data_IF_990649472637
#
_entry.id   IF_990649472637
#
_cell.length_a   1.000
_cell.length_b   1.000
_cell.length_c   1.000
_cell.angle_alpha   90.00
_cell.angle_beta   90.00
_cell.angle_gamma   90.00
#
_symmetry.space_group_name_H-M   'P 1'
#
loop_
_entity.id
_entity.type
_entity.pdbx_description
1 polymer ?
#
# COMPACT_ATOMS: atom_id res chain seq x y z
N UNK A 1 4.86 8.25 -6.00
CA UNK A 1 6.07 9.13 -5.94
C UNK A 1 7.26 8.33 -6.44
N UNK A 2 8.03 8.81 -7.02
CA UNK A 2 9.32 8.29 -7.58
C UNK A 2 10.51 9.01 -6.60
N UNK A 3 11.23 7.90 -6.05
CA UNK A 3 12.20 7.94 -5.17
C UNK A 3 13.16 7.06 -5.92
N UNK A 4 14.42 7.80 -5.29
CA UNK A 4 16.06 6.96 -5.91
C UNK A 4 16.28 6.94 -4.53
N UNK A 5 16.90 5.48 -4.63
CA UNK A 5 17.90 5.16 -2.92
C UNK A 5 19.17 4.40 -4.04
N UNK A 6 20.33 4.47 -3.07
CA UNK A 6 21.74 4.04 -3.45
C UNK A 6 21.89 2.89 -2.39
N UNK A 7 22.16 1.82 -3.08
CA UNK A 7 22.59 0.61 -2.54
C UNK A 7 24.01 -0.16 -2.56
N UNK A 8 24.46 -1.00 -2.27
CA UNK A 8 25.91 -1.09 -1.88
C UNK A 8 26.13 -1.97 -3.32
N UNK A 9 26.97 -2.15 -4.04
CA UNK A 9 27.70 -2.44 -5.28
C UNK A 9 28.52 -3.76 -5.01
N UNK A 10 27.96 -5.20 -4.44
CA UNK A 10 28.81 -6.14 -4.03
C UNK A 10 29.74 -6.51 -5.35
N UNK A 11 29.65 -6.30 -6.68
CA UNK A 11 30.40 -6.99 -7.45
C UNK A 11 31.78 -5.94 -7.36
N UNK A 12 31.89 -4.95 -6.42
CA UNK A 12 32.98 -3.50 -6.42
C UNK A 12 33.63 -3.42 -5.16
N UNK A 13 35.09 -4.39 -4.96
CA UNK A 13 35.43 -3.81 -3.81
C UNK A 13 36.75 -3.03 -3.95
N UNK A 14 37.30 -2.14 -3.12
CA UNK A 14 38.62 -1.18 -3.13
C UNK A 14 39.07 -1.57 -2.00
N UNK A 15 40.46 -1.92 -1.61
CA UNK A 15 40.79 -1.41 -0.69
C UNK A 15 42.33 -0.34 -1.00
N UNK A 16 42.51 0.10 0.49
CA UNK A 16 43.58 1.41 -0.46
C UNK A 16 44.43 0.09 1.30
N UNK A 17 45.33 0.21 0.41
CA UNK A 17 46.78 -0.57 1.81
C UNK A 17 47.75 0.37 1.53
N UNK A 18 47.68 1.28 2.94
CA UNK A 18 49.32 1.94 2.82
C UNK A 18 50.32 1.20 4.02
N UNK A 19 51.21 1.41 3.20
CA UNK A 19 52.46 1.08 3.36
C UNK A 19 53.36 1.53 4.87
N UNK A 20 53.11 2.36 5.23
CA UNK A 20 53.55 3.15 6.35
C UNK A 20 52.97 3.75 6.83
N UNK A 21 52.85 4.35 8.19
CA UNK A 21 51.81 4.86 8.97
C UNK A 21 50.52 5.84 8.59
N UNK A 22 49.72 5.29 8.68
CA UNK A 22 48.47 6.20 7.80
C UNK A 22 48.15 7.27 9.26
N UNK A 23 48.45 8.56 8.95
CA UNK A 23 48.03 9.46 9.35
C UNK A 23 47.27 10.17 8.89
N UNK A 24 45.77 9.96 8.92
CA UNK A 24 44.32 10.61 8.47
C UNK A 24 43.81 11.40 9.37
N UNK A 25 43.41 12.55 9.82
CA UNK A 25 42.13 13.79 10.23
C UNK A 25 41.09 13.80 9.22
N UNK A 26 41.26 13.23 7.87
CA UNK A 26 40.38 13.44 6.34
C UNK A 26 39.03 12.81 6.87
N UNK A 27 39.62 11.16 6.94
CA UNK A 27 38.85 10.37 7.48
C UNK A 27 38.40 9.78 8.14
N UNK A 28 37.33 9.99 9.22
CA UNK A 28 36.84 9.55 10.64
C UNK A 28 36.11 8.57 10.34
N UNK A 29 38.02 7.60 11.05
CA UNK A 29 37.25 6.09 10.46
C UNK A 29 36.03 5.23 12.02
N UNK A 30 35.52 4.67 11.97
CA UNK A 30 34.94 3.93 12.81
C UNK A 30 36.08 2.36 12.91
N UNK A 31 36.31 1.72 13.87
CA UNK A 31 37.49 0.85 14.71
C UNK A 31 36.82 -0.61 13.95
N UNK A 32 36.47 -0.40 12.90
CA UNK A 32 36.02 -1.52 11.51
C UNK A 32 37.23 -1.63 10.18
N UNK A 33 37.39 -0.44 10.17
CA UNK A 33 38.09 0.00 8.54
C UNK A 33 36.54 0.07 7.46
N UNK A 34 35.66 0.29 7.49
CA UNK A 34 34.54 0.87 7.00
C UNK A 34 34.59 2.47 6.73
N UNK A 35 35.09 3.07 5.30
CA UNK A 35 34.41 4.22 4.87
C UNK A 35 33.01 4.42 4.96
N UNK A 36 31.83 4.64 5.52
CA UNK A 36 30.70 4.79 5.73
C UNK A 36 30.46 7.03 5.32
N UNK A 37 29.06 6.91 4.39
CA UNK A 37 28.95 7.96 4.19
C UNK A 37 27.93 8.37 4.82
N UNK A 38 28.13 10.17 5.09
CA UNK A 38 27.49 11.14 6.25
C UNK A 38 26.39 10.66 6.72
N UNK A 39 25.16 9.61 6.01
CA UNK A 39 24.02 9.30 6.73
C UNK A 39 23.63 8.30 7.48
N UNK A 40 24.08 7.00 8.42
CA UNK A 40 23.96 5.92 8.93
C UNK A 40 22.09 5.70 8.84
N UNK A 41 21.76 6.27 9.17
CA UNK A 41 19.30 6.19 9.19
C UNK A 41 19.24 5.38 7.51
N UNK A 42 20.12 5.80 6.51
CA UNK A 42 19.72 4.87 5.20
C UNK A 42 19.99 3.48 5.53
N UNK A 43 20.43 2.97 5.82
CA UNK A 43 21.07 1.37 6.40
C UNK A 43 20.27 0.24 6.91
N UNK A 44 18.97 0.99 7.66
CA UNK A 44 18.65 0.66 8.34
C UNK A 44 17.04 -0.03 8.04
N UNK A 45 16.87 1.06 6.93
CA UNK A 45 15.79 0.28 6.37
C UNK A 45 15.63 -1.43 5.91
N UNK A 46 15.85 -2.36 6.41
CA UNK A 46 15.45 -3.38 5.56
C UNK A 46 13.96 -3.70 5.38
N UNK A 47 13.58 -2.88 3.99
CA UNK A 47 12.22 -3.06 3.17
C UNK A 47 11.50 -4.02 3.61
N UNK A 48 10.51 -3.94 4.46
CA UNK A 48 9.97 -5.73 4.84
C UNK A 48 8.70 -4.90 3.26
N UNK A 49 8.97 -5.98 2.23
CA UNK A 49 7.95 -5.91 1.62
C UNK A 49 7.02 -7.13 2.27
N UNK A 50 6.13 -5.62 2.56
CA UNK A 50 4.39 -6.31 3.30
C UNK A 50 3.64 -6.30 1.88
N UNK A 51 3.73 -7.11 0.94
CA UNK A 51 2.46 -7.88 0.44
C UNK A 51 1.43 -8.31 1.63
N UNK A 52 0.71 -7.02 1.88
CA UNK A 52 -0.17 -7.07 2.87
C UNK A 52 -1.24 -7.95 1.99
N UNK A 53 -1.41 -8.80 1.89
CA UNK A 53 -2.91 -9.28 1.67
C UNK A 53 -4.09 -9.12 2.51
N UNK A 54 -4.35 -7.51 2.19
CA UNK A 54 -5.76 -7.07 2.72
C UNK A 54 -6.75 -7.09 1.83
N UNK A 55 -6.73 -8.76 2.13
CA UNK A 55 -8.62 -9.13 1.85
C UNK A 55 -9.29 -8.84 2.85
N UNK A 56 -9.21 -7.77 3.76
CA UNK A 56 -9.73 -7.33 4.81
C UNK A 56 -11.86 -7.19 4.17
N UNK A 57 -12.64 -7.92 3.68
CA UNK A 57 -13.44 -8.00 3.43
C UNK A 57 -14.30 -7.83 4.74
N UNK A 58 -14.02 -7.15 5.82
CA UNK A 58 -14.81 -6.72 7.21
C UNK A 58 -15.54 -5.62 6.77
N UNK A 59 -15.48 -4.89 6.18
CA UNK A 59 -16.41 -3.22 5.86
C UNK A 59 -17.47 -4.03 4.87
N UNK A 60 -17.60 -5.30 4.91
CA UNK A 60 -18.76 -6.10 3.88
C UNK A 60 -19.94 -5.92 5.35
N UNK A 61 -19.57 -6.35 6.44
CA UNK A 61 -20.17 -6.84 6.95
C UNK A 61 -21.31 -6.17 8.32
N UNK A 62 -22.56 -6.10 7.65
CA UNK A 62 -23.83 -5.51 7.59
C UNK A 62 -24.22 -5.85 9.13
N UNK A 63 -23.60 -5.29 10.31
CA UNK A 63 -24.13 -5.46 11.78
C UNK A 63 -24.74 -4.45 11.89
N UNK A 64 -26.04 -4.71 11.93
CA UNK A 64 -27.15 -3.80 12.67
C UNK A 64 -28.70 -5.24 12.37
N UNK A 65 -28.90 -5.93 12.98
CA UNK A 65 -29.90 -6.23 13.82
C UNK A 65 -29.19 -6.42 15.11
N UNK A 66 -29.72 -6.35 16.16
CA UNK A 66 -29.18 -6.41 17.58
C UNK A 66 -29.57 -8.34 18.13
N UNK A 67 -29.53 -8.90 18.71
CA UNK A 67 -29.79 -9.59 19.46
C UNK A 67 -30.36 -10.69 19.35
N UNK A 68 -31.69 -9.89 19.25
CA UNK A 68 -33.14 -10.66 19.30
C UNK A 68 -34.60 -10.60 18.26
N UNK A 69 -33.65 -9.06 16.97
CA UNK A 69 -34.90 -8.65 16.40
C UNK A 69 -35.75 -9.32 14.98
N UNK A 70 -33.94 -10.51 15.20
CA UNK A 70 -34.93 -11.42 13.66
C UNK A 70 -35.98 -12.29 14.05
N UNK A 71 -36.68 -12.48 14.97
CA UNK A 71 -37.19 -13.93 15.09
C UNK A 71 -38.95 -13.30 15.88
N UNK A 72 -39.97 -13.88 15.20
CA UNK A 72 -41.40 -14.13 15.90
C UNK A 72 -41.74 -14.81 16.91
N UNK A 73 -42.63 -14.56 17.86
CA UNK A 73 -43.21 -15.41 18.60
C UNK A 73 -44.40 -16.04 18.07
N UNK A 74 -44.16 -17.44 17.83
CA UNK A 74 -45.44 -17.84 17.37
C UNK A 74 -45.85 -18.59 18.24
N UNK A 75 -46.69 -18.72 18.73
CA UNK A 75 -48.14 -19.60 19.48
C UNK A 75 -48.90 -20.84 18.52
N UNK A 76 -48.56 -22.04 18.67
CA UNK A 76 -49.03 -22.90 18.42
C UNK A 76 -49.91 -23.72 19.15
N UNK A 77 -50.73 -24.30 19.12
CA UNK A 77 -51.40 -25.24 20.09
C UNK A 77 -51.40 -26.64 19.70
N UNK A 78 -50.42 -27.34 20.66
CA UNK A 78 -50.13 -29.03 20.29
C UNK A 78 -50.59 -29.39 21.66
N UNK A 79 -50.56 -30.80 21.15
CA UNK A 79 -51.83 -31.96 21.34
C UNK A 79 -50.41 -33.02 22.93
N UNK A 80 -51.03 -33.09 23.93
CA UNK A 80 -50.33 -34.10 24.86
C UNK A 80 -50.97 -35.08 24.72
N UNK A 81 -50.61 -36.25 24.73
CA UNK A 81 -51.81 -37.62 25.40
C UNK A 81 -50.88 -37.97 26.49
N UNK A 82 -51.92 -37.94 27.28
CA UNK A 82 -51.48 -38.33 28.91
C UNK A 82 -52.54 -39.56 28.90
N UNK A 83 -51.94 -40.29 29.88
CA UNK A 83 -52.51 -41.78 30.26
C UNK A 83 -52.82 -41.76 31.54
N UNK A 84 -54.32 -41.66 31.76
CA UNK A 84 -54.90 -41.80 33.02
C UNK A 84 -55.48 -43.72 33.20
N UNK A 85 -55.10 -44.28 34.20
CA UNK A 85 -55.25 -45.81 34.40
C UNK A 85 -55.99 -46.56 33.70
N UNK A 86 -56.97 -46.25 32.70
CA UNK A 86 -57.66 -46.91 31.80
C UNK A 86 -57.73 -46.12 30.08
N UNK A 87 -57.75 -44.79 30.10
CA UNK A 87 -58.29 -44.04 29.47
C UNK A 87 -56.96 -42.72 28.62
N UNK A 88 -56.82 -42.70 27.08
CA UNK A 88 -55.69 -41.64 26.63
C UNK A 88 -56.87 -40.20 26.46
N UNK A 89 -56.12 -39.35 27.06
CA UNK A 89 -56.54 -38.17 27.22
C UNK A 89 -55.77 -37.14 26.38
N UNK A 90 -56.23 -36.34 25.23
CA UNK A 90 -55.72 -35.60 24.82
C UNK A 90 -55.80 -34.07 25.23
N UNK A 91 -54.57 -33.70 26.03
CA UNK A 91 -54.22 -32.24 26.84
C UNK A 91 -54.02 -31.44 25.80
N UNK A 92 -54.85 -30.00 25.43
CA UNK A 92 -54.00 -28.81 24.48
C UNK A 92 -52.83 -28.19 25.63
N UNK A 93 -51.87 -27.95 24.95
CA UNK A 93 -50.93 -27.05 25.45
C UNK A 93 -50.42 -26.13 24.16
N UNK A 94 -49.95 -24.89 24.86
CA UNK A 94 -49.27 -23.54 24.12
C UNK A 94 -47.73 -23.89 24.08
N UNK A 95 -47.38 -23.99 22.86
CA UNK A 95 -46.07 -24.02 22.75
C UNK A 95 -45.70 -22.98 21.89
N UNK A 96 -44.93 -21.97 22.88
CA UNK A 96 -44.09 -20.91 22.25
C UNK A 96 -42.75 -21.22 21.13
N UNK A 97 -43.01 -21.27 19.85
CA UNK A 97 -41.77 -21.01 18.34
C UNK A 97 -41.07 -20.09 18.40
N UNK A 98 -40.08 -19.71 18.16
CA UNK A 98 -39.09 -18.88 17.68
C UNK A 98 -39.35 -19.08 16.12
N UNK A 99 -40.01 -18.36 15.30
CA UNK A 99 -39.83 -18.73 13.82
C UNK A 99 -39.10 -17.14 13.46
N UNK A 100 -37.71 -17.57 12.32
CA UNK A 100 -37.41 -16.65 11.73
C UNK A 100 -38.33 -15.46 10.89
N UNK A 101 -37.61 -14.13 11.06
CA UNK A 101 -38.76 -13.70 10.02
C UNK A 101 -38.29 -13.61 8.64
N UNK A 102 -39.48 -13.49 7.63
CA UNK A 102 -39.26 -13.55 6.04
C UNK A 102 -38.23 -12.86 5.70
N UNK A 103 -37.32 -12.61 4.23
CA UNK A 103 -36.58 -11.57 4.03
C UNK A 103 -38.06 -10.08 3.69
N UNK A 104 -38.73 -10.58 3.02
CA UNK A 104 -39.82 -9.16 3.35
C UNK A 104 -39.85 -8.41 4.49
N UNK A 105 -40.22 -9.61 5.81
CA UNK A 105 -40.93 -8.94 6.86
C UNK A 105 -39.55 -7.94 7.13
N UNK A 106 -38.28 -9.00 7.25
CA UNK A 106 -36.93 -8.24 7.64
C UNK A 106 -37.13 -6.48 7.10
N UNK A 107 -37.10 -6.77 5.54
CA UNK A 107 -36.94 -5.53 4.79
C UNK A 107 -38.02 -4.21 5.08
N UNK A 108 -39.22 -4.81 5.67
CA UNK A 108 -40.32 -4.09 5.94
C UNK A 108 -39.41 -2.75 7.37
N UNK A 109 -39.15 -4.24 8.07
CA UNK A 109 -38.93 -3.67 9.79
C UNK A 109 -37.95 -2.46 9.14
N UNK A 110 -37.36 -2.98 8.73
CA UNK A 110 -35.47 -1.98 8.18
C UNK A 110 -36.00 -0.80 7.44
N UNK A 111 -37.51 -0.94 6.95
CA UNK A 111 -37.91 0.35 6.35
C UNK A 111 -38.63 1.31 7.58
N UNK A 112 -39.35 0.87 8.09
CA UNK A 112 -39.46 1.06 9.67
C UNK A 112 -38.47 2.05 10.52
N UNK A 113 -37.61 1.43 10.83
CA UNK A 113 -36.31 1.78 11.58
C UNK A 113 -35.86 3.24 10.80
N UNK A 114 -35.77 2.67 9.47
CA UNK A 114 -34.83 3.75 8.77
C UNK A 114 -36.23 5.46 8.67
N UNK A 115 -37.57 5.28 8.86
CA UNK A 115 -38.32 6.15 8.97
C UNK A 115 -37.96 6.94 10.45
N UNK A 116 -38.00 5.87 11.38
CA UNK A 116 -38.47 6.43 12.52
C UNK A 116 -36.92 7.37 13.03
N UNK A 117 -36.14 6.85 12.49
CA UNK A 117 -34.57 7.71 11.96
C UNK A 117 -34.55 9.05 11.53
N UNK A 118 -35.30 8.92 10.38
CA UNK A 118 -35.42 10.58 10.21
C UNK A 118 -36.53 11.26 10.66
N UNK A 119 -37.32 10.58 11.36
CA UNK A 119 -38.35 11.66 12.46
C UNK A 119 -38.00 11.59 13.26
N UNK A 120 -36.61 11.01 14.10
CA UNK A 120 -35.89 11.53 15.18
C UNK A 120 -34.82 12.77 14.36
N UNK A 121 -34.44 12.47 13.43
CA UNK A 121 -33.41 13.39 13.50
C UNK A 121 -33.91 14.47 12.75
N UNK A 122 -35.14 14.90 12.49
CA UNK A 122 -36.36 16.42 11.73
C UNK A 122 -36.21 17.04 13.34
N UNK A 123 -36.79 15.78 14.34
CA UNK A 123 -37.34 15.90 15.41
C UNK A 123 -36.08 17.01 16.27
N UNK A 124 -34.81 16.44 16.30
CA UNK A 124 -34.31 16.78 16.91
C UNK A 124 -32.83 17.97 16.37
N UNK A 125 -33.38 18.16 15.03
CA UNK A 125 -32.56 19.80 14.17
C UNK A 125 -34.00 20.88 14.20
N UNK A 126 -35.06 20.32 14.52
CA UNK A 126 -36.09 21.20 14.45
C UNK A 126 -36.05 22.13 16.09
N UNK A 127 -35.28 21.28 17.48
CA UNK A 127 -35.83 21.74 18.19
C UNK A 127 -36.50 21.42 19.06
N UNK A 128 -37.76 20.16 18.87
CA UNK A 128 -39.26 20.50 19.20
C UNK A 128 -38.65 19.26 20.58
N UNK A 129 -37.68 18.66 20.71
CA UNK A 129 -37.24 17.59 21.64
C UNK A 129 -35.94 18.68 22.43
N UNK A 130 -36.33 18.39 23.95
CA UNK A 130 -35.41 18.87 24.60
C UNK A 130 -34.74 17.25 25.47
N UNK A 131 -35.01 16.40 24.96
CA UNK A 131 -34.82 15.32 25.86
C UNK A 131 -33.99 14.36 25.18
N UNK A 132 -33.30 14.63 24.42
CA UNK A 132 -31.66 14.35 23.96
C UNK A 132 -30.96 14.80 23.89
N UNK A 133 -29.66 14.21 24.11
CA UNK A 133 -27.95 14.72 24.12
C UNK A 133 -27.94 15.65 22.66
N UNK A 134 -28.14 16.60 22.46
CA UNK A 134 -27.37 17.47 21.50
C UNK A 134 -26.19 17.47 21.13
N UNK A 135 -25.60 16.16 21.40
CA UNK A 135 -24.26 15.99 21.40
C UNK A 135 -23.63 15.42 19.59
N UNK A 136 -23.06 16.48 19.10
CA UNK A 136 -22.45 16.31 17.63
C UNK A 136 -22.29 14.75 17.46
N UNK A 137 -21.82 14.00 18.35
CA UNK A 137 -21.66 12.83 18.56
C UNK A 137 -22.56 11.78 18.20
N UNK A 138 -23.82 12.09 18.63
CA UNK A 138 -25.20 11.80 18.70
C UNK A 138 -25.59 11.65 17.55
N UNK A 139 -25.69 13.01 16.44
CA UNK A 139 -25.98 13.29 15.05
C UNK A 139 -25.26 12.13 14.04
N UNK A 140 -23.53 12.02 14.37
CA UNK A 140 -22.93 11.40 13.38
C UNK A 140 -23.49 10.08 13.49
N UNK A 141 -23.52 10.03 15.15
CA UNK A 141 -23.85 7.84 14.80
C UNK A 141 -25.66 7.92 14.36
N UNK A 142 -26.62 8.81 14.59
CA UNK A 142 -27.57 8.59 13.71
C UNK A 142 -27.23 9.08 11.98
N UNK A 143 -26.80 9.30 11.98
CA UNK A 143 -25.87 9.95 10.45
C UNK A 143 -25.31 8.50 9.58
N UNK A 144 -24.50 7.71 10.68
CA UNK A 144 -24.07 6.41 10.78
C UNK A 144 -25.17 5.63 10.50
N UNK A 145 -26.05 5.48 11.26
CA UNK A 145 -27.02 4.38 11.13
C UNK A 145 -27.84 4.51 10.11
N UNK A 146 -28.60 5.80 9.72
CA UNK A 146 -29.09 5.81 8.92
C UNK A 146 -28.63 5.61 7.19
N UNK A 147 -27.40 5.97 7.54
CA UNK A 147 -26.69 5.59 5.72
C UNK A 147 -26.57 4.21 6.10
N UNK A 148 -26.38 3.12 6.79
CA UNK A 148 -26.62 1.92 6.78
C UNK A 148 -27.55 1.27 6.75
N UNK A 149 -28.40 1.69 7.03
CA UNK A 149 -29.97 1.21 6.78
C UNK A 149 -30.58 1.55 5.31
N UNK A 150 -30.16 2.68 5.46
CA UNK A 150 -30.41 2.88 3.50
C UNK A 150 -29.52 2.26 2.33
N UNK A 151 -28.27 1.97 3.06
CA UNK A 151 -27.32 1.02 2.03
C UNK A 151 -27.99 -0.27 2.28
N UNK A 152 -28.67 -0.83 2.88
CA UNK A 152 -29.24 -2.37 2.59
C UNK A 152 -30.60 -2.20 1.64
N UNK A 153 -31.02 -0.67 1.13
CA UNK A 153 -31.90 -0.57 -0.20
C UNK A 153 -31.28 -0.68 -1.63
N UNK A 154 -30.18 0.18 -1.20
CA UNK A 154 -29.29 0.89 -2.57
C UNK A 154 -28.42 0.03 -2.79
N UNK A 155 -27.91 -0.58 -1.88
CA UNK A 155 -26.50 -1.33 -1.84
C UNK A 155 -25.27 -0.36 -1.61
N UNK A 156 -24.73 -1.11 -1.15
CA UNK A 156 -23.41 -0.44 -0.88
C UNK A 156 -22.41 -0.57 -1.49
N UNK A 157 -21.27 0.49 -1.71
CA UNK A 157 -19.87 1.00 -2.47
C UNK A 157 -18.95 0.64 -1.55
N UNK A 158 -18.09 -0.31 -1.65
CA UNK A 158 -16.91 0.09 -1.09
C UNK A 158 -15.97 0.42 -1.89
N UNK A 159 -15.01 1.54 -1.71
CA UNK A 159 -13.84 2.27 -2.46
C UNK A 159 -12.36 1.81 -1.73
N UNK A 160 -11.79 0.77 -2.19
CA UNK A 160 -10.36 1.16 -1.44
C UNK A 160 -8.89 1.43 -2.00
N UNK A 161 -8.07 2.14 -1.38
CA UNK A 161 -7.35 2.80 -2.05
C UNK A 161 -5.92 1.71 -1.54
N UNK A 162 -5.66 1.14 -2.99
CA UNK A 162 -4.63 0.12 -2.54
C UNK A 162 -2.74 0.39 -3.09
N UNK A 163 -1.73 0.50 -2.82
CA UNK A 163 -0.28 1.73 -2.89
C UNK A 163 0.26 0.40 -3.19
N UNK A 164 0.97 0.08 -4.45
CA UNK A 164 1.98 -0.87 -4.71
C UNK A 164 3.46 -0.34 -4.73
N UNK A 165 4.04 -0.55 -5.04
CA UNK A 165 5.77 -0.15 -4.64
C UNK A 165 6.80 -1.04 -5.36
N UNK A 166 7.04 -0.79 -7.13
CA UNK A 166 8.21 -1.89 -7.44
C UNK A 166 9.21 -0.56 -7.13
N UNK A 167 10.65 -2.22 -7.68
CA UNK A 167 11.55 -1.61 -7.36
C UNK A 167 12.40 -2.09 -8.93
N UNK A 168 13.17 -0.90 -9.76
CA UNK A 168 13.77 -1.12 -11.22
C UNK A 168 15.51 -0.65 -10.57
N UNK A 169 16.41 -1.31 -10.86
CA UNK A 169 17.56 -1.33 -11.06
C UNK A 169 17.95 -0.92 -12.72
N UNK A 170 18.11 0.87 -12.78
CA UNK A 170 18.37 0.99 -13.99
C UNK A 170 19.94 0.17 -15.02
N UNK A 171 19.64 -0.31 -16.07
CA UNK A 171 20.78 -0.57 -16.47
C UNK A 171 21.91 0.32 -17.76
N UNK A 172 22.96 0.38 -18.32
CA UNK A 172 23.32 0.93 -19.12
C UNK A 172 22.34 0.74 -20.69
N UNK A 173 22.22 -0.49 -20.47
CA UNK A 173 21.48 -1.32 -21.76
C UNK A 173 19.92 -0.87 -21.80
N UNK A 174 19.76 -0.57 -20.93
CA UNK A 174 18.11 0.24 -20.69
C UNK A 174 17.66 1.07 -20.90
N UNK A 175 18.86 1.95 -21.28
CA UNK A 175 18.94 3.67 -21.75
C UNK A 175 17.68 3.90 -22.98
N UNK A 176 17.09 4.67 -22.57
CA UNK A 176 15.67 4.82 -23.35
C UNK A 176 14.92 3.60 -23.96
N UNK A 177 14.83 2.52 -23.61
CA UNK A 177 14.13 1.26 -23.71
C UNK A 177 13.07 1.48 -22.61
N UNK A 178 11.76 1.14 -23.38
CA UNK A 178 10.52 0.68 -22.03
C UNK A 178 10.25 -0.13 -21.41
N UNK A 179 10.40 -0.35 -20.03
CA UNK A 179 10.51 -1.06 -19.25
C UNK A 179 9.48 -1.21 -18.43
N UNK A 180 8.57 -2.61 -18.96
CA UNK A 180 6.92 -3.10 -17.83
C UNK A 180 7.21 -2.97 -16.97
N UNK A 181 6.77 -2.31 -15.96
CA UNK A 181 6.82 -2.14 -14.18
C UNK A 181 4.94 -3.51 -14.09
N UNK A 182 3.97 -3.51 -14.50
CA UNK A 182 3.37 -3.61 -14.27
C UNK A 182 1.73 -3.73 -15.13
N UNK A 183 1.02 -4.72 -15.40
CA UNK A 183 -0.37 -4.04 -16.49
C UNK A 183 -1.75 -4.11 -15.33
N UNK A 184 -2.48 -3.15 -15.79
CA UNK A 184 -3.74 -2.68 -15.24
C UNK A 184 -4.62 -2.63 -15.85
N UNK A 185 -5.85 -3.54 -15.34
CA UNK A 185 -6.98 -4.06 -15.48
C UNK A 185 -7.92 -3.43 -15.03
N UNK A 186 -9.06 -2.80 -15.37
CA UNK A 186 -10.24 -2.20 -14.54
C UNK A 186 -10.88 -3.90 -13.84
N UNK A 187 -10.68 -4.77 -14.20
CA UNK A 187 -11.49 -5.90 -13.38
C UNK A 187 -10.59 -6.71 -12.83
N UNK A 188 -9.11 -7.16 -12.86
CA UNK A 188 -7.83 -7.60 -11.99
C UNK A 188 -6.89 -6.53 -11.02
N UNK A 189 -6.54 -5.74 -11.43
CA UNK A 189 -6.36 -4.58 -11.20
C UNK A 189 -5.11 -4.88 -11.42
N UNK A 190 -3.80 -4.27 -10.85
CA UNK A 190 -2.49 -4.52 -10.96
C UNK A 190 -2.25 -6.02 -11.05
N UNK A 191 -1.46 -6.66 -12.42
CA UNK A 191 -0.96 -8.05 -12.66
C UNK A 191 0.26 -7.25 -12.49
N UNK A 192 1.11 -9.10 -12.79
CA UNK A 192 2.87 -8.67 -13.09
C UNK A 192 2.83 -8.53 -14.29
N UNK A 193 3.99 -8.03 -14.71
CA UNK A 193 3.89 -7.45 -16.09
C UNK A 193 4.38 -8.39 -16.94
N UNK A 194 4.42 -9.44 -16.69
CA UNK A 194 3.92 -11.01 -17.82
C UNK A 194 3.06 -11.04 -18.39
N UNK A 195 1.77 -10.72 -17.71
CA UNK A 195 0.47 -11.23 -17.64
C UNK A 195 -0.05 -10.54 -19.17
N UNK A 196 -1.04 -11.19 -19.73
CA UNK A 196 -1.28 -11.08 -20.93
C UNK A 196 -2.55 -9.61 -20.85
N UNK A 197 -3.37 -9.62 -19.96
CA UNK A 197 -4.48 -8.73 -20.08
C UNK A 197 -3.81 -7.55 -19.36
N UNK A 198 -4.53 -6.51 -19.75
CA UNK A 198 -4.42 -5.35 -19.34
C UNK A 198 -3.50 -4.50 -19.80
N UNK A 199 -3.16 -2.55 -19.96
CA UNK A 199 -2.42 -1.37 -20.07
C UNK A 199 -0.90 -1.72 -19.19
N UNK A 200 -0.07 -1.37 -20.20
CA UNK A 200 1.04 -2.06 -19.37
C UNK A 200 1.38 -0.18 -19.08
N UNK A 201 1.97 -0.54 -17.68
CA UNK A 201 2.56 0.66 -17.18
C UNK A 201 4.02 0.69 -17.04
N UNK A 202 4.47 1.35 -17.71
CA UNK A 202 5.73 1.48 -18.46
C UNK A 202 7.27 2.43 -17.80
N UNK A 203 8.11 2.49 -17.69
CA UNK A 203 9.09 3.03 -16.72
C UNK A 203 10.27 3.42 -18.10
N UNK A 204 10.47 4.85 -18.51
CA UNK A 204 11.44 4.65 -19.74
C UNK A 204 12.57 6.01 -18.63
N UNK A 205 13.70 5.77 -18.95
CA UNK A 205 14.96 6.50 -18.72
C UNK A 205 15.35 7.00 -19.84
N UNK A 206 15.62 8.74 -19.66
CA UNK A 206 16.23 8.88 -20.87
C UNK A 206 17.33 9.97 -20.39
N UNK A 207 18.57 9.75 -20.23
CA UNK A 207 19.75 9.88 -19.89
C UNK A 207 19.89 11.57 -20.50
N UNK A 208 20.34 12.56 -20.03
CA UNK A 208 20.55 13.77 -20.62
C UNK A 208 22.18 13.79 -21.05
N UNK A 209 23.17 12.94 -20.51
CA UNK A 209 24.55 12.83 -20.80
C UNK A 209 24.75 13.89 -20.52
N UNK A 210 24.70 14.86 -19.54
CA UNK A 210 25.71 15.70 -19.13
C UNK A 210 26.65 15.44 -18.56
N UNK A 211 27.21 14.32 -18.32
CA UNK A 211 28.94 14.26 -17.40
C UNK A 211 29.14 13.62 -18.79
N UNK A 212 28.87 13.21 -19.97
CA UNK A 212 29.61 13.15 -21.66
C UNK A 212 31.11 13.82 -21.79
N UNK A 213 30.42 15.45 -21.09
CA UNK A 213 31.85 16.32 -21.26
C UNK A 213 32.88 16.48 -20.46
N UNK A 214 32.78 15.49 -19.33
CA UNK A 214 34.03 15.17 -18.26
C UNK A 214 35.29 14.90 -18.85
N UNK A 215 36.01 16.18 -19.44
CA UNK A 215 37.95 15.69 -19.15
C UNK A 215 38.63 15.17 -18.45
N UNK A 216 37.92 13.60 -18.14
CA UNK A 216 38.20 12.82 -16.94
C UNK A 216 38.90 11.57 -18.04
N UNK A 217 40.40 11.20 -17.78
CA UNK A 217 41.05 10.06 -18.45
C UNK A 217 39.98 8.91 -18.11
N UNK A 218 39.36 8.43 -18.88
CA UNK A 218 38.28 7.24 -19.15
C UNK A 218 39.49 6.11 -18.27
N UNK A 219 39.01 5.52 -17.41
CA UNK A 219 39.40 4.84 -16.66
C UNK A 219 39.32 3.33 -17.62
N UNK A 220 39.72 2.79 -18.55
CA UNK A 220 39.98 2.09 -19.50
C UNK A 220 40.39 0.93 -18.29
N UNK A 221 39.38 -0.13 -18.05
CA UNK A 221 39.86 -1.56 -17.22
C UNK A 221 40.98 -2.47 -17.78
N UNK A 222 41.69 -2.03 -18.36
CA UNK A 222 42.28 -3.08 -19.61
C UNK A 222 43.68 -2.90 -19.78
N UNK A 223 44.11 -1.77 -19.31
CA UNK A 223 45.89 -1.21 -19.42
C UNK A 223 46.58 -1.89 -18.16
N UNK A 224 46.90 -2.79 -18.46
CA UNK A 224 47.76 -3.42 -17.14
C UNK A 224 49.32 -2.69 -17.30
N UNK A 225 49.40 -1.07 -17.09
CA UNK A 225 51.15 -0.20 -16.66
C UNK A 225 50.46 1.05 -15.76
N UNK A 226 51.23 0.97 -14.76
CA UNK A 226 51.04 1.78 -13.85
C UNK A 226 50.40 0.96 -12.80
N UNK A 227 50.83 0.54 -11.98
CA UNK A 227 50.52 0.39 -10.54
C UNK A 227 50.71 1.82 -9.87
N UNK A 228 49.39 2.38 -9.87
CA UNK A 228 49.36 3.45 -9.31
C UNK A 228 48.21 3.47 -8.29
N UNK A 229 48.31 3.88 -7.06
CA UNK A 229 47.09 3.77 -6.72
C UNK A 229 46.03 4.75 -7.08
N UNK A 230 44.99 4.03 -7.55
CA UNK A 230 43.78 5.05 -8.25
C UNK A 230 42.41 4.58 -7.57
N UNK A 231 41.65 5.66 -7.36
CA UNK A 231 40.45 5.67 -6.90
C UNK A 231 39.45 6.02 -7.81
N UNK A 232 38.45 5.04 -7.98
CA UNK A 232 37.65 4.95 -9.03
C UNK A 232 36.24 5.40 -8.14
N UNK A 233 35.32 6.57 -9.15
CA UNK A 233 34.28 6.86 -8.54
C UNK A 233 33.34 7.10 -9.93
N UNK A 234 31.87 7.27 -9.42
CA UNK A 234 31.07 7.17 -10.88
C UNK A 234 30.54 8.51 -10.74
N UNK A 235 30.47 9.59 -11.70
CA UNK A 235 29.71 11.33 -11.53
C UNK A 235 27.91 10.29 -12.21
N UNK A 236 27.25 10.47 -11.06
CA UNK A 236 25.72 10.39 -11.75
C UNK A 236 25.31 11.31 -13.00
N UNK A 237 24.95 11.05 -13.93
CA UNK A 237 24.39 11.87 -14.58
C UNK A 237 22.50 12.46 -14.66
N UNK A 238 22.21 13.17 -15.10
CA UNK A 238 20.71 13.51 -15.35
C UNK A 238 20.19 12.61 -16.04
N UNK A 239 19.26 12.64 -15.56
CA UNK A 239 18.32 11.27 -16.07
C UNK A 239 16.77 12.06 -16.23
N UNK A 240 16.00 12.40 -16.96
CA UNK A 240 14.49 12.55 -17.14
C UNK A 240 13.83 10.86 -16.94
N UNK A 241 13.12 10.42 -16.08
CA UNK A 241 12.52 9.54 -15.75
C UNK A 241 10.74 9.81 -15.82
N UNK A 242 10.54 9.13 -16.77
CA UNK A 242 9.21 9.42 -17.46
C UNK A 242 7.92 7.74 -17.19
N UNK A 243 7.00 7.67 -16.44
CA UNK A 243 6.24 6.31 -16.33
C UNK A 243 4.69 6.76 -17.16
N UNK A 244 4.79 6.30 -17.82
CA UNK A 244 3.61 6.11 -18.73
C UNK A 244 2.59 4.79 -18.68
N UNK A 245 0.84 5.23 -19.08
CA UNK A 245 0.24 3.95 -19.04
C UNK A 245 -0.67 3.64 -20.45
N UNK A 246 0.12 3.31 -21.06
CA UNK A 246 -0.07 2.79 -22.65
C UNK A 246 0.61 4.20 -23.13
N UNK A 247 -0.74 4.83 -23.79
CA UNK A 247 -0.21 6.09 -24.17
C UNK A 247 0.19 7.62 -23.70
N UNK A 248 -0.77 7.44 -22.70
CA UNK A 248 -0.69 8.75 -21.56
C UNK A 248 0.86 8.53 -20.91
N UNK A 249 1.20 9.73 -20.19
CA UNK A 249 2.54 10.05 -19.56
C UNK A 249 1.64 10.82 -18.07
N UNK A 250 2.01 9.59 -17.19
CA UNK A 250 1.09 9.97 -15.96
C UNK A 250 2.47 10.95 -15.25
N UNK A 251 3.48 10.85 -15.37
CA UNK A 251 4.75 11.67 -14.80
C UNK A 251 6.06 12.03 -15.31
N UNK A 252 6.36 12.75 -15.59
CA UNK A 252 8.32 12.96 -15.61
C UNK A 252 8.89 13.56 -14.65
N UNK A 253 10.01 13.27 -13.83
CA UNK A 253 10.83 13.62 -12.88
C UNK A 253 12.06 13.79 -13.70
N UNK A 254 13.35 14.61 -13.03
CA UNK A 254 14.15 14.23 -13.12
C UNK A 254 15.14 14.38 -11.80
N UNK A 255 15.65 13.00 -12.16
CA UNK A 255 17.13 12.30 -11.21
C UNK A 255 17.79 12.15 -11.08
N UNK A 256 19.02 12.11 -10.55
CA UNK A 256 20.43 11.51 -10.79
C UNK A 256 20.39 10.21 -10.53
N UNK A 257 21.45 9.57 -11.62
CA UNK A 257 21.32 8.22 -11.47
C UNK A 257 22.50 7.71 -11.74
N UNK A 258 23.23 7.12 -11.19
CA UNK A 258 24.80 6.47 -11.03
C UNK A 258 25.03 5.49 -12.80
N UNK A 259 24.14 4.59 -12.53
CA UNK A 259 24.32 4.02 -13.90
C UNK A 259 24.31 4.41 -15.05
N UNK A 260 24.08 5.24 -15.34
CA UNK A 260 24.00 6.24 -16.57
C UNK A 260 25.30 7.02 -16.72
N UNK A 261 26.14 7.37 -15.49
CA UNK A 261 26.87 8.12 -15.23
C UNK A 261 28.38 7.41 -16.00
N UNK A 262 29.56 8.38 -16.02
CA UNK A 262 30.84 7.81 -15.74
C UNK A 262 31.51 7.22 -14.87
N UNK A 263 32.73 6.58 -15.22
CA UNK A 263 33.28 6.08 -14.68
C UNK A 263 34.34 7.02 -14.38
N UNK A 264 34.70 8.14 -13.48
CA UNK A 264 36.30 8.59 -13.45
C UNK A 264 37.23 7.98 -12.69
N UNK A 265 38.33 8.27 -13.03
CA UNK A 265 39.76 7.55 -12.25
C UNK A 265 40.26 9.14 -11.58
N UNK A 266 40.29 8.93 -10.12
CA UNK A 266 41.38 10.29 -10.07
C UNK A 266 42.54 9.92 -9.74
N UNK A 267 43.52 10.63 -10.13
CA UNK A 267 45.23 10.31 -10.00
C UNK A 267 45.24 10.24 -8.33
N UNK A 268 46.38 9.36 -8.55
CA UNK A 268 47.16 9.60 -6.97
C UNK A 268 47.34 10.46 -6.28
N UNK A 269 47.49 11.92 -7.17
CA UNK A 269 48.78 12.97 -6.09
C UNK A 269 47.34 13.19 -5.76
N UNK A 270 46.13 13.25 -6.06
CA UNK A 270 45.18 13.87 -5.29
C UNK A 270 44.45 13.55 -3.88
N UNK A 271 45.35 12.66 -3.39
CA UNK A 271 45.27 11.79 -1.94
C UNK A 271 46.44 12.50 -1.42
N UNK A 272 47.57 12.96 -1.76
CA UNK A 272 48.64 13.11 -1.04
C UNK A 272 49.01 14.26 -2.02
N UNK A 273 48.30 15.53 -1.10
CA UNK A 273 48.78 17.06 -1.45
C UNK A 273 48.88 17.60 -0.06
N UNK A 274 50.10 17.02 0.94
CA UNK A 274 51.13 17.92 1.66
C UNK A 274 52.17 17.60 2.14
#
# INVERSE_FOLDING_TARGET
TISTHEELDPDQFYVITAGSEFRTNVLAMKKQGLMLDLNPELYNSTGRLTVGDDSDHGGLNVYDLGSDEYFLQRKDTMFRVVNLDTTFIRVPYLVEKKQKLTIDQLAEKAAIRLMELRDGKHLILTGETNLFPQDEAAIIEMNRIEKEYTELFTGKTLTTKRKFRYQVIPGKQKAGEKITLCRFSEATGFSDPSSVPGTPVEIEFVPERKTAGLNVTPGKTGSASSQADKLFYRVPDVVNVKISVGSEVLNSTRKLIYQFGEIVRLPSNYVIDR
#
